data_IF_396592609190
#
_entry.id   IF_396592609190
#
_cell.length_a   1.000
_cell.length_b   1.000
_cell.length_c   1.000
_cell.angle_alpha   90.00
_cell.angle_beta   90.00
_cell.angle_gamma   90.00
#
_symmetry.space_group_name_H-M   'P 1'
#
loop_
_entity.id
_entity.type
_entity.pdbx_description
1 polymer ?
#
# COMPACT_ATOMS: atom_id res chain seq x y z
N UNK A 1 -6.95 -8.35 -20.91
CA UNK A 1 -8.02 -7.99 -21.93
C UNK A 1 -7.23 -6.60 -22.75
N UNK A 2 -7.39 -7.10 -24.13
CA UNK A 2 -7.23 -6.18 -24.74
C UNK A 2 -7.68 -4.66 -24.78
N UNK A 3 -6.67 -3.61 -24.59
CA UNK A 3 -7.43 -1.75 -24.56
C UNK A 3 -9.17 -2.11 -25.87
N UNK A 4 -9.93 -1.60 -25.19
CA UNK A 4 -11.10 -1.92 -26.55
C UNK A 4 -10.51 -0.40 -27.13
N UNK A 5 -11.49 -0.42 -28.22
CA UNK A 5 -11.19 0.34 -29.40
C UNK A 5 -11.74 2.18 -28.60
N UNK A 6 -10.91 2.58 -29.12
CA UNK A 6 -10.83 4.39 -28.80
C UNK A 6 -12.32 4.63 -28.80
N UNK A 7 -12.76 4.36 -29.99
CA UNK A 7 -13.51 4.99 -30.58
C UNK A 7 -15.64 4.11 -30.32
N UNK A 8 -15.14 3.09 -29.66
CA UNK A 8 -16.33 1.83 -29.44
C UNK A 8 -16.88 2.42 -27.69
N UNK A 9 -17.98 2.93 -27.71
CA UNK A 9 -18.14 3.01 -25.88
C UNK A 9 -18.45 1.62 -25.54
N UNK A 10 -18.50 1.19 -24.03
CA UNK A 10 -18.51 -0.06 -23.84
C UNK A 10 -18.73 -0.31 -21.94
N UNK A 11 -19.14 -0.86 -21.76
CA UNK A 11 -19.16 -1.22 -20.24
C UNK A 11 -18.60 -2.19 -19.96
N UNK A 12 -17.42 -2.65 -19.26
CA UNK A 12 -17.11 -3.89 -18.69
C UNK A 12 -17.39 -4.63 -17.02
N UNK A 13 -18.12 -5.32 -16.71
CA UNK A 13 -18.82 -6.06 -15.58
C UNK A 13 -17.82 -7.37 -14.82
N UNK A 14 -18.07 -7.46 -13.71
CA UNK A 14 -17.71 -8.62 -13.03
C UNK A 14 -19.10 -9.05 -12.47
N UNK A 15 -19.34 -10.09 -13.19
CA UNK A 15 -21.45 -10.73 -12.69
C UNK A 15 -22.12 -9.24 -12.42
N UNK A 16 -22.80 -8.71 -11.41
CA UNK A 16 -23.67 -7.41 -11.43
C UNK A 16 -22.69 -5.79 -10.98
N UNK A 17 -21.34 -6.52 -11.15
CA UNK A 17 -20.34 -4.78 -10.73
C UNK A 17 -20.02 -4.38 -11.51
N UNK A 18 -20.13 -3.06 -11.89
CA UNK A 18 -19.54 -2.97 -12.92
C UNK A 18 -18.15 -2.23 -12.62
N UNK A 19 -16.98 -2.63 -13.50
CA UNK A 19 -15.75 -2.88 -13.33
C UNK A 19 -15.08 -1.42 -13.60
N UNK A 20 -15.82 -1.15 -14.62
CA UNK A 20 -15.04 0.12 -15.69
C UNK A 20 -16.18 0.39 -17.01
N UNK A 21 -16.46 1.73 -17.57
CA UNK A 21 -17.60 2.21 -18.56
C UNK A 21 -16.20 2.91 -18.94
N UNK A 22 -16.16 2.71 -20.60
CA UNK A 22 -15.13 3.46 -21.27
C UNK A 22 -16.51 4.22 -22.48
N UNK A 23 -16.66 5.49 -22.45
CA UNK A 23 -17.23 6.51 -23.11
C UNK A 23 -16.86 7.54 -23.77
N UNK A 24 -16.54 7.41 -25.56
CA UNK A 24 -15.94 8.09 -25.88
C UNK A 24 -16.49 9.62 -25.74
N UNK A 25 -15.97 10.61 -25.69
CA UNK A 25 -16.28 12.02 -25.40
C UNK A 25 -17.42 12.12 -24.59
N UNK A 26 -17.11 11.86 -23.52
CA UNK A 26 -18.17 11.30 -22.06
C UNK A 26 -18.92 12.64 -21.44
N UNK A 27 -17.98 13.89 -21.69
CA UNK A 27 -18.69 15.27 -21.22
C UNK A 27 -19.98 15.65 -22.31
N UNK A 28 -20.23 15.07 -23.38
CA UNK A 28 -21.56 15.35 -24.27
C UNK A 28 -22.16 14.54 -24.70
N UNK A 29 -22.15 13.16 -23.85
CA UNK A 29 -22.88 12.05 -24.47
C UNK A 29 -23.67 11.57 -22.93
N UNK A 30 -22.91 11.49 -21.44
CA UNK A 30 -23.12 11.31 -20.50
C UNK A 30 -23.96 12.33 -19.66
N UNK A 31 -25.35 12.13 -18.80
CA UNK A 31 -25.83 12.99 -18.20
C UNK A 31 -25.36 13.50 -16.81
N UNK A 32 -25.06 14.89 -17.18
CA UNK A 32 -24.30 15.92 -15.72
C UNK A 32 -24.25 15.13 -14.45
N UNK A 33 -24.97 14.47 -13.72
CA UNK A 33 -25.44 13.57 -12.42
C UNK A 33 -24.63 12.43 -12.80
N UNK A 34 -24.17 11.81 -13.33
CA UNK A 34 -23.51 10.34 -13.68
C UNK A 34 -22.83 10.16 -12.73
N UNK A 35 -21.82 11.20 -12.94
CA UNK A 35 -20.87 10.85 -12.08
C UNK A 35 -20.57 11.23 -10.60
N UNK A 36 -21.75 11.75 -10.17
CA UNK A 36 -22.63 12.22 -8.83
C UNK A 36 -23.25 11.06 -8.18
N UNK A 37 -23.87 10.39 -8.71
CA UNK A 37 -24.41 9.07 -8.27
C UNK A 37 -23.39 8.24 -7.25
N UNK A 38 -24.67 8.07 -6.17
CA UNK A 38 -23.57 7.36 -5.17
C UNK A 38 -23.27 6.04 -5.18
N UNK A 39 -23.75 5.41 -6.22
CA UNK A 39 -23.25 4.38 -6.99
C UNK A 39 -23.31 4.28 -8.72
N UNK A 40 -22.81 3.70 -8.94
CA UNK A 40 -22.56 3.80 -10.47
C UNK A 40 -22.84 1.92 -10.87
N UNK A 41 -24.09 1.95 -11.89
CA UNK A 41 -23.97 0.30 -12.06
C UNK A 41 -23.72 0.68 -14.01
N UNK A 42 -23.97 -0.72 -14.70
CA UNK A 42 -24.01 -0.19 -16.13
C UNK A 42 -25.10 0.30 -16.91
N UNK A 43 -26.42 0.72 -16.15
CA UNK A 43 -27.55 1.44 -16.54
C UNK A 43 -27.07 2.48 -16.54
N UNK A 44 -26.29 2.67 -15.35
CA UNK A 44 -26.20 4.29 -15.49
C UNK A 44 -25.18 4.99 -16.59
N UNK A 45 -25.21 4.45 -17.72
CA UNK A 45 -24.21 4.77 -18.75
C UNK A 45 -25.12 4.69 -19.90
N UNK A 46 -26.45 4.09 -19.58
CA UNK A 46 -27.71 3.85 -20.94
C UNK A 46 -27.19 2.34 -21.85
N UNK A 47 -27.32 2.18 -22.89
CA UNK A 47 -27.54 0.76 -23.05
C UNK A 47 -26.06 0.72 -24.05
N UNK A 48 -24.67 0.71 -22.90
CA UNK A 48 -23.95 0.45 -23.71
C UNK A 48 -23.66 -0.99 -23.99
N UNK A 49 -22.79 -2.04 -24.82
CA UNK A 49 -22.43 -3.23 -25.24
C UNK A 49 -21.40 -3.34 -23.72
N UNK A 50 -22.35 -4.60 -22.88
CA UNK A 50 -21.40 -4.72 -21.89
C UNK A 50 -20.54 -6.23 -22.14
N UNK A 51 -19.02 -5.96 -21.58
CA UNK A 51 -18.24 -6.91 -21.55
C UNK A 51 -17.90 -7.74 -20.38
N UNK A 52 -18.01 -9.57 -19.94
CA UNK A 52 -17.86 -9.81 -18.75
C UNK A 52 -16.06 -9.84 -18.61
N UNK A 53 -15.57 -9.19 -17.75
CA UNK A 53 -14.05 -9.31 -17.22
C UNK A 53 -13.92 -10.63 -16.29
N UNK A 54 -14.11 -11.66 -15.80
CA UNK A 54 -13.90 -12.86 -15.18
C UNK A 54 -12.77 -12.46 -14.46
N UNK A 55 -11.55 -11.90 -14.65
CA UNK A 55 -10.47 -12.16 -14.01
C UNK A 55 -10.43 -10.73 -13.51
N UNK A 56 -11.23 -10.10 -12.96
CA UNK A 56 -11.16 -8.45 -12.44
C UNK A 56 -11.13 -8.46 -11.02
N UNK A 57 -9.91 -7.88 -10.82
CA UNK A 57 -9.65 -8.24 -8.76
C UNK A 57 -10.55 -6.64 -8.37
N UNK A 58 -11.49 -6.79 -7.95
CA UNK A 58 -12.24 -6.11 -7.25
C UNK A 58 -11.81 -5.49 -5.09
N UNK A 59 -11.41 -4.41 -5.15
CA UNK A 59 -11.01 -3.69 -4.44
C UNK A 59 -11.87 -3.48 -3.41
N UNK A 60 -12.86 -3.78 -2.30
CA UNK A 60 -14.08 -2.80 -1.96
C UNK A 60 -13.77 -2.71 -0.79
N UNK A 61 -12.80 -3.17 -0.12
CA UNK A 61 -12.05 -2.50 1.77
C UNK A 61 -10.54 -2.69 1.48
N UNK A 62 -10.17 -1.68 2.68
CA UNK A 62 -8.60 -1.25 2.90
C UNK A 62 -7.81 -2.88 2.96
N UNK A 63 -8.46 -3.65 3.31
CA UNK A 63 -7.63 -4.90 3.71
C UNK A 63 -8.03 -6.01 2.59
N UNK A 64 -8.39 -5.74 1.60
CA UNK A 64 -8.33 -6.53 0.49
C UNK A 64 -7.15 -6.21 -0.71
N UNK A 65 -6.70 -4.72 -0.32
CA UNK A 65 -5.66 -4.75 -1.30
C UNK A 65 -4.38 -5.63 -0.46
N UNK A 66 -4.43 -6.06 0.31
CA UNK A 66 -3.35 -6.99 1.51
C UNK A 66 -3.42 -8.49 0.84
N UNK A 67 -4.60 -8.58 0.57
CA UNK A 67 -4.53 -9.91 -0.36
C UNK A 67 -4.21 -10.07 -2.14
N UNK A 68 -3.71 -8.70 -2.06
CA UNK A 68 -3.06 -9.06 -3.88
C UNK A 68 -1.79 -8.08 -3.71
N UNK A 69 -1.63 -7.97 -2.48
CA UNK A 69 -0.16 -7.09 -2.32
C UNK A 69 1.02 -7.74 -2.78
N UNK A 70 1.68 -8.75 -2.47
CA UNK A 70 2.77 -9.39 -2.58
C UNK A 70 2.70 -9.70 -4.56
N UNK A 71 1.89 -10.53 -5.20
CA UNK A 71 1.72 -10.74 -6.22
C UNK A 71 1.89 -9.18 -7.28
N UNK A 72 0.84 -7.97 -6.56
CA UNK A 72 1.15 -7.10 -7.50
C UNK A 72 1.68 -6.09 -7.82
N UNK A 73 2.58 -5.77 -6.03
CA UNK A 73 4.08 -5.49 -6.26
C UNK A 73 5.25 -6.43 -7.23
N UNK A 74 5.26 -7.43 -7.09
CA UNK A 74 5.83 -8.22 -8.34
C UNK A 74 5.97 -8.17 -10.13
N UNK A 75 4.66 -7.98 -9.94
CA UNK A 75 4.11 -7.86 -11.27
C UNK A 75 4.15 -6.15 -11.67
N UNK A 76 3.94 -5.47 -10.81
CA UNK A 76 4.37 -3.46 -10.93
C UNK A 76 5.46 -3.75 -11.24
N UNK A 77 6.53 -3.65 -10.39
CA UNK A 77 8.20 -3.80 -10.31
C UNK A 77 8.68 -4.43 -12.23
N UNK A 78 7.82 -5.71 -12.48
CA UNK A 78 8.30 -6.23 -13.59
C UNK A 78 7.96 -5.44 -15.14
N UNK A 79 6.44 -4.79 -15.11
CA UNK A 79 5.70 -4.17 -15.51
C UNK A 79 6.55 -3.01 -15.80
N UNK A 80 6.57 -2.28 -15.07
CA UNK A 80 6.48 -1.12 -14.54
C UNK A 80 8.30 -0.47 -14.54
N UNK A 81 9.09 -1.07 -14.00
CA UNK A 81 10.26 -0.96 -13.69
C UNK A 81 11.58 -1.41 -14.40
N UNK A 82 11.06 -2.40 -15.14
CA UNK A 82 11.91 -3.63 -15.71
C UNK A 82 12.68 -2.50 -16.69
N UNK A 83 11.71 -2.26 -17.87
CA UNK A 83 12.25 -1.81 -19.03
C UNK A 83 13.00 -0.80 -19.66
N UNK A 84 12.60 0.38 -19.41
CA UNK A 84 13.19 2.11 -19.31
C UNK A 84 13.52 2.80 -18.32
N UNK A 85 13.07 2.74 -16.38
CA UNK A 85 13.14 3.81 -15.67
C UNK A 85 14.47 3.46 -14.95
N UNK A 86 14.12 2.12 -14.65
CA UNK A 86 15.04 1.65 -13.79
C UNK A 86 16.15 0.87 -14.08
N UNK A 87 17.57 1.08 -13.30
CA UNK A 87 18.77 -0.23 -13.64
C UNK A 87 18.83 -0.73 -12.50
N UNK A 88 18.89 -2.40 -12.97
CA UNK A 88 19.52 -3.12 -12.23
C UNK A 88 20.57 -2.52 -11.14
N UNK A 89 21.13 -3.71 -10.06
CA UNK A 89 22.13 -3.34 -9.00
C UNK A 89 23.36 -3.97 -9.79
N UNK A 90 23.03 -4.97 -10.69
CA UNK A 90 24.23 -6.00 -11.48
C UNK A 90 25.09 -4.41 -12.39
N UNK A 91 24.17 -3.75 -12.93
CA UNK A 91 24.44 -2.81 -13.87
C UNK A 91 24.76 -1.36 -13.49
N UNK A 92 24.44 -1.08 -12.47
CA UNK A 92 24.59 0.61 -11.45
C UNK A 92 25.83 0.61 -11.46
N UNK A 93 26.51 2.10 -12.04
CA UNK A 93 27.44 2.99 -11.72
C UNK A 93 27.52 2.89 -9.73
N UNK A 94 28.69 2.77 -9.65
CA UNK A 94 29.12 2.27 -7.94
C UNK A 94 28.14 3.74 -7.03
N UNK A 95 28.81 5.12 -7.59
CA UNK A 95 27.72 6.09 -7.23
C UNK A 95 26.76 6.11 -6.79
N UNK A 96 25.46 5.30 -6.45
CA UNK A 96 24.76 5.26 -5.60
C UNK A 96 24.68 4.19 -4.78
N UNK A 97 24.86 2.88 -5.22
CA UNK A 97 25.42 1.86 -4.05
C UNK A 97 27.06 1.55 -3.00
N UNK A 98 26.95 1.96 -2.54
CA UNK A 98 27.77 2.30 -1.30
C UNK A 98 29.00 0.53 -0.94
N UNK A 99 29.63 0.85 -0.69
CA UNK A 99 30.70 0.02 -0.75
C UNK A 99 30.01 -1.36 0.65
N UNK A 100 30.05 -2.35 0.71
CA UNK A 100 29.21 -3.02 2.09
C UNK A 100 27.99 -3.37 1.69
N UNK A 101 27.44 -3.07 0.58
CA UNK A 101 26.00 -3.38 0.20
C UNK A 101 26.02 -4.90 0.05
N UNK A 102 25.12 -5.41 0.60
CA UNK A 102 24.88 -7.02 -0.14
C UNK A 102 23.67 -6.96 -0.68
N UNK A 103 23.50 -7.59 -1.72
CA UNK A 103 22.60 -8.08 -3.05
C UNK A 103 22.45 -9.30 -3.44
N UNK A 104 21.14 -10.14 -2.91
CA UNK A 104 20.94 -11.30 -3.05
C UNK A 104 20.04 -11.53 -4.19
N UNK A 105 19.64 -11.76 -5.25
CA UNK A 105 19.32 -12.04 -6.27
C UNK A 105 19.29 -10.36 -7.16
N UNK A 106 20.56 -9.79 -7.30
CA UNK A 106 20.78 -8.41 -7.87
C UNK A 106 20.29 -7.77 -8.88
N UNK A 107 20.10 -9.07 -9.89
CA UNK A 107 19.21 -8.81 -11.37
C UNK A 107 17.37 -8.58 -11.17
N UNK A 108 17.22 -8.56 -9.69
CA UNK A 108 15.98 -8.68 -9.49
C UNK A 108 15.85 -7.05 -8.84
N UNK A 109 16.97 -6.84 -8.72
CA UNK A 109 16.99 -5.20 -7.64
C UNK A 109 17.10 -4.23 -8.62
N UNK A 110 15.91 -2.86 -8.66
CA UNK A 110 15.95 -1.95 -9.48
C UNK A 110 16.13 -1.15 -9.02
N UNK A 111 16.26 0.31 -9.51
CA UNK A 111 16.45 1.80 -8.73
C UNK A 111 15.66 2.62 -9.41
N UNK A 112 15.82 3.94 -9.00
CA UNK A 112 15.51 5.12 -9.90
C UNK A 112 16.59 5.90 -10.09
N UNK A 113 16.52 7.03 -10.50
CA UNK A 113 17.45 8.31 -10.71
C UNK A 113 17.64 8.35 -9.25
N UNK A 114 19.37 8.70 -8.73
CA UNK A 114 19.29 9.24 -7.20
C UNK A 114 19.15 8.61 -6.00
N UNK A 115 18.78 7.01 -6.30
CA UNK A 115 18.60 6.25 -5.26
C UNK A 115 19.84 5.96 -4.50
N UNK A 116 19.80 5.98 -3.10
CA UNK A 116 20.98 5.89 -2.26
C UNK A 116 20.73 4.56 -1.91
N UNK A 117 21.51 3.89 -1.77
CA UNK A 117 21.97 2.35 -0.54
C UNK A 117 23.10 2.20 0.38
N UNK A 118 23.58 2.55 1.98
CA UNK A 118 24.17 2.84 2.95
C UNK A 118 24.95 1.64 2.80
N UNK A 119 26.52 1.74 3.39
CA UNK A 119 27.10 0.80 4.10
C UNK A 119 26.40 -0.38 4.76
N UNK A 120 26.37 -1.94 4.52
CA UNK A 120 25.74 -2.88 5.17
C UNK A 120 24.62 -3.05 5.34
N UNK A 121 23.69 -2.64 4.40
CA UNK A 121 22.60 -2.59 3.89
C UNK A 121 22.22 -4.33 2.74
N UNK A 122 21.40 -4.39 3.49
CA UNK A 122 21.35 -6.14 2.80
C UNK A 122 20.21 -5.66 1.96
N UNK A 123 19.89 -5.82 0.32
CA UNK A 123 18.96 -6.01 -0.42
C UNK A 123 18.58 -7.65 -0.94
N UNK A 124 17.48 -8.13 -0.28
CA UNK A 124 16.82 -9.34 -1.07
C UNK A 124 15.79 -9.73 -1.99
N UNK A 125 16.30 -9.96 -2.28
CA UNK A 125 15.11 -10.39 -4.11
C UNK A 125 14.71 -11.52 -4.16
N UNK A 126 15.31 -12.99 -3.45
CA UNK A 126 15.04 -13.77 -3.46
C UNK A 126 13.20 -14.06 -3.54
N UNK A 127 12.78 -13.88 -2.34
CA UNK A 127 10.80 -13.71 -2.71
C UNK A 127 10.51 -12.85 -3.68
N UNK A 128 10.99 -11.87 -4.53
CA UNK A 128 10.25 -11.16 -4.87
C UNK A 128 11.18 -10.08 -5.42
N UNK A 129 10.72 -8.83 -6.85
CA UNK A 129 12.03 -7.92 -7.12
C UNK A 129 11.27 -6.88 -5.81
N UNK A 130 12.78 -6.04 -5.76
CA UNK A 130 12.81 -4.85 -5.18
C UNK A 130 12.77 -3.83 -5.82
N UNK A 131 12.33 -2.61 -5.91
CA UNK A 131 12.40 -1.10 -6.32
C UNK A 131 13.01 -0.03 -5.36
N UNK A 132 13.85 0.38 -5.17
CA UNK A 132 13.98 1.59 -4.75
C UNK A 132 13.77 2.72 -6.26
N UNK A 133 12.78 3.53 -5.68
CA UNK A 133 12.68 5.04 -6.13
C UNK A 133 12.98 6.14 -6.03
N UNK A 134 13.13 6.76 -7.61
CA UNK A 134 14.14 8.40 -7.13
C UNK A 134 14.36 9.02 -5.78
N UNK A 135 15.97 8.70 -5.67
CA UNK A 135 15.83 10.25 -4.46
C UNK A 135 15.73 9.35 -2.80
N UNK A 136 15.08 7.67 -3.43
CA UNK A 136 15.00 7.04 -2.26
C UNK A 136 16.13 6.59 -1.10
N UNK A 137 16.14 6.38 -0.38
CA UNK A 137 17.08 5.84 0.63
C UNK A 137 17.45 5.27 1.31
N UNK A 138 18.10 4.03 1.33
CA UNK A 138 18.34 2.61 2.13
C UNK A 138 19.55 3.11 3.26
N UNK A 139 19.52 3.35 4.31
CA UNK A 139 20.10 3.59 5.40
C UNK A 139 21.07 2.39 5.84
N UNK A 140 22.25 2.43 6.47
CA UNK A 140 23.06 1.80 7.09
C UNK A 140 22.48 0.53 7.58
N UNK A 141 22.82 -0.87 7.80
CA UNK A 141 22.62 -1.81 8.15
C UNK A 141 21.12 -2.33 8.01
N UNK A 142 20.02 -1.41 7.27
CA UNK A 142 18.45 -2.13 7.10
C UNK A 142 18.60 -3.01 6.32
N UNK A 143 17.80 -4.18 6.36
CA UNK A 143 17.54 -4.78 5.63
C UNK A 143 16.46 -4.61 4.37
N UNK A 144 16.09 -4.76 3.26
CA UNK A 144 14.62 -4.70 2.72
C UNK A 144 14.66 -6.24 1.67
N UNK A 145 13.63 -7.13 1.83
CA UNK A 145 13.24 -8.40 1.29
C UNK A 145 12.25 -7.90 0.15
N UNK A 146 12.11 -8.17 -0.72
CA UNK A 146 11.10 -8.38 -1.77
C UNK A 146 9.87 -9.25 -1.34
N UNK A 147 8.92 -9.11 -2.33
CA UNK A 147 8.95 -8.11 -3.15
C UNK A 147 8.51 -6.54 -2.58
N UNK A 148 8.92 -5.15 -2.70
CA UNK A 148 9.19 -3.83 -2.24
C UNK A 148 9.38 -3.36 -3.26
N UNK A 149 8.01 -2.07 -2.97
CA UNK A 149 8.22 -1.14 -3.73
C UNK A 149 8.52 0.54 -2.60
N UNK A 150 9.79 1.00 -2.92
CA UNK A 150 9.89 1.84 -1.78
C UNK A 150 9.62 3.24 -3.04
N UNK A 151 8.53 4.20 -2.81
CA UNK A 151 8.39 5.68 -3.76
C UNK A 151 9.54 6.45 -3.62
N UNK A 152 9.45 7.19 -4.42
CA UNK A 152 10.14 8.78 -4.60
C UNK A 152 10.74 9.49 -3.10
N UNK A 153 12.33 9.20 -2.94
CA UNK A 153 12.30 10.31 -1.20
C UNK A 153 12.20 9.35 -0.51
N UNK A 154 11.44 8.25 -0.19
CA UNK A 154 11.35 7.13 1.06
C UNK A 154 12.94 7.37 1.74
N UNK A 155 12.50 7.33 2.44
CA UNK A 155 13.72 6.86 3.75
C UNK A 155 13.63 5.25 4.36
N UNK A 156 14.07 4.32 4.46
CA UNK A 156 14.58 3.66 5.08
C UNK A 156 15.47 3.55 6.12
N UNK A 157 15.20 3.61 7.71
CA UNK A 157 16.03 4.53 8.71
C UNK A 157 17.06 2.85 9.16
N UNK A 158 18.04 3.47 9.67
CA UNK A 158 19.37 2.64 9.96
C UNK A 158 18.71 1.76 10.83
N UNK A 159 18.84 -0.27 10.73
CA UNK A 159 18.67 -1.29 11.00
C UNK A 159 17.25 -1.74 11.21
N UNK A 160 16.60 -0.68 9.94
CA UNK A 160 14.87 -1.22 9.74
C UNK A 160 14.91 -2.42 9.18
N UNK A 161 13.54 -3.10 9.17
CA UNK A 161 13.84 -4.33 8.46
C UNK A 161 12.45 -4.35 8.30
N UNK A 162 12.09 -4.35 6.11
CA UNK A 162 11.09 -3.73 5.64
C UNK A 162 10.50 -5.43 4.59
N UNK A 163 10.12 -5.61 4.78
CA UNK A 163 9.20 -6.75 3.42
C UNK A 163 7.92 -6.17 3.31
N UNK A 164 7.62 -7.20 1.84
CA UNK A 164 6.39 -6.64 1.20
C UNK A 164 5.95 -5.28 1.32
N UNK A 165 6.53 -4.60 1.10
CA UNK A 165 6.20 -3.27 1.35
C UNK A 165 6.22 -2.78 0.54
N UNK A 166 4.39 -1.79 0.49
CA UNK A 166 5.17 -0.71 -0.87
C UNK A 166 4.70 0.88 -0.19
N UNK A 167 5.36 2.01 -0.23
CA UNK A 167 5.20 3.26 -0.21
C UNK A 167 5.19 4.18 -1.70
N UNK A 168 4.45 5.08 -1.52
CA UNK A 168 4.30 5.79 -1.81
C UNK A 168 5.35 7.21 -1.43
N UNK A 169 5.42 8.40 -2.08
CA UNK A 169 6.66 9.37 -1.93
C UNK A 169 6.90 10.01 -0.83
N UNK A 170 7.99 10.16 -0.49
CA UNK A 170 8.13 10.70 1.19
C UNK A 170 7.82 9.71 2.24
N UNK A 171 7.98 8.81 2.11
CA UNK A 171 7.89 7.97 3.34
C UNK A 171 9.01 8.01 4.32
N UNK A 172 9.08 7.48 5.74
CA UNK A 172 10.24 7.04 6.35
C UNK A 172 9.17 5.82 7.23
N UNK A 173 10.80 4.82 7.25
CA UNK A 173 10.19 3.56 7.83
C UNK A 173 11.64 3.06 8.48
N UNK A 174 10.62 2.92 9.95
CA UNK A 174 11.70 2.48 10.52
C UNK A 174 11.30 1.19 11.76
N UNK A 175 12.38 0.01 12.62
CA UNK A 175 11.49 -1.09 12.65
C UNK A 175 11.44 -2.47 11.98
N UNK A 176 10.37 -2.94 12.67
CA UNK A 176 9.78 -3.59 11.31
C UNK A 176 8.30 -3.48 10.80
N UNK A 177 8.45 -3.76 9.09
CA UNK A 177 7.46 -3.09 8.75
C UNK A 177 7.10 -4.46 7.65
N UNK A 178 6.42 -5.08 7.84
CA UNK A 178 5.59 -6.20 6.93
C UNK A 178 4.10 -5.85 6.07
N UNK A 179 4.26 -6.05 5.18
CA UNK A 179 2.75 -6.59 4.06
C UNK A 179 2.22 -5.52 4.19
N UNK A 180 2.94 -4.22 4.21
CA UNK A 180 2.10 -2.56 4.73
C UNK A 180 2.33 -2.30 3.10
N UNK A 181 0.95 -0.85 2.81
CA UNK A 181 1.07 -0.14 2.50
C UNK A 181 0.98 0.97 3.00
N UNK A 182 1.91 2.38 2.62
CA UNK A 182 2.06 3.81 3.02
C UNK A 182 1.82 3.99 1.53
N UNK A 183 0.89 5.63 2.05
CA UNK A 183 0.17 5.62 0.19
C UNK A 183 1.15 7.18 0.13
N UNK A 184 1.84 7.65 1.07
CA UNK A 184 2.70 8.77 0.71
C UNK A 184 2.43 10.16 1.91
N UNK A 185 3.52 10.40 2.15
CA UNK A 185 3.80 11.68 3.05
C UNK A 185 3.90 10.97 4.58
N UNK A 186 4.27 9.69 5.00
CA UNK A 186 3.91 9.01 5.92
C UNK A 186 4.75 8.40 6.54
N UNK A 187 4.76 8.61 7.97
CA UNK A 187 5.91 8.12 8.52
C UNK A 187 5.72 7.22 9.95
N UNK A 188 6.83 5.71 9.38
CA UNK A 188 6.78 5.22 10.63
C UNK A 188 8.23 5.01 11.11
N UNK A 189 9.11 6.07 12.00
CA UNK A 189 10.12 6.50 11.67
C UNK A 189 11.19 6.45 12.84
N UNK A 190 10.60 5.51 13.61
CA UNK A 190 11.10 4.71 14.88
C UNK A 190 10.84 3.55 15.36
N UNK A 191 11.62 2.59 16.28
CA UNK A 191 11.20 1.41 16.25
C UNK A 191 9.78 1.41 16.85
N UNK A 192 9.19 -0.14 16.95
CA UNK A 192 8.05 -0.82 16.60
C UNK A 192 8.01 -1.85 15.62
N UNK A 193 6.89 -2.88 15.41
CA UNK A 193 6.02 -3.16 14.67
C UNK A 193 4.87 -3.02 13.87
N UNK A 194 4.83 -2.47 12.55
CA UNK A 194 3.65 -2.74 12.10
C UNK A 194 3.44 -3.57 10.54
N UNK A 195 2.90 -4.39 10.75
CA UNK A 195 2.38 -5.52 9.92
C UNK A 195 0.96 -5.32 9.09
N UNK A 196 0.94 -6.17 8.33
CA UNK A 196 -0.56 -6.00 7.16
C UNK A 196 -1.01 -5.29 7.82
N UNK A 197 -0.69 -4.14 7.15
CA UNK A 197 -1.58 -2.38 7.70
C UNK A 197 -2.02 -1.40 6.45
N UNK A 198 -2.75 -0.83 6.12
CA UNK A 198 -3.06 0.33 5.16
C UNK A 198 -3.12 1.62 5.90
N UNK A 199 -1.70 2.23 5.36
CA UNK A 199 -1.95 3.63 6.22
C UNK A 199 -2.18 4.77 4.51
N UNK A 200 -2.93 5.55 4.75
CA UNK A 200 -3.10 6.69 4.02
C UNK A 200 -1.63 7.77 3.90
N UNK A 201 -2.25 9.22 3.82
CA UNK A 201 -1.65 10.18 3.15
C UNK A 201 -1.36 11.09 4.69
N UNK A 202 -0.25 11.27 4.79
CA UNK A 202 0.31 12.25 5.91
C UNK A 202 -0.07 12.02 7.06
N UNK A 203 -0.36 10.19 7.19
CA UNK A 203 0.14 9.53 8.18
C UNK A 203 1.42 9.52 9.27
N UNK A 204 1.50 9.54 11.16
CA UNK A 204 2.56 9.15 12.00
C UNK A 204 2.19 8.65 12.50
N UNK A 205 3.15 7.75 12.59
CA UNK A 205 3.62 6.84 14.47
C UNK A 205 4.41 7.07 14.84
N UNK A 206 3.91 7.72 16.03
CA UNK A 206 4.52 8.05 17.68
C UNK A 206 5.98 6.48 17.67
N UNK A 207 7.07 7.31 18.35
CA UNK A 207 8.15 6.08 18.40
C UNK A 207 6.91 4.90 18.85
N UNK A 208 7.71 3.90 19.40
CA UNK A 208 7.46 2.38 19.48
C UNK A 208 5.79 1.98 19.62
N UNK A 209 4.99 3.01 18.48
CA UNK A 209 3.95 2.46 17.87
C UNK A 209 3.90 1.08 17.60
N UNK A 210 3.15 0.00 17.41
CA UNK A 210 3.08 -0.97 17.75
C UNK A 210 1.58 -1.77 17.07
N UNK A 211 1.46 -2.31 15.88
CA UNK A 211 -0.07 -2.92 15.93
C UNK A 211 0.33 -4.37 16.01
N UNK A 212 -0.72 -5.20 16.72
CA UNK A 212 -1.09 -6.62 16.51
C UNK A 212 -1.47 -7.24 14.87
N UNK A 213 -1.47 -8.14 14.50
CA UNK A 213 -1.97 -8.54 13.16
C UNK A 213 -2.20 -9.88 13.09
N UNK A 214 -2.05 -10.42 13.80
CA UNK A 214 -2.36 -11.77 14.41
C UNK A 214 -2.81 -12.26 15.46
N UNK A 215 -4.42 -12.64 15.78
CA UNK A 215 -5.21 -13.21 16.94
C UNK A 215 -4.67 -14.40 17.71
N UNK A 216 -4.77 -14.56 19.03
CA UNK A 216 -4.15 -15.45 19.87
C UNK A 216 -4.70 -16.76 19.65
N UNK A 217 -6.03 -17.25 19.10
CA UNK A 217 -6.78 -18.01 18.62
C UNK A 217 -6.31 -18.76 17.14
N UNK A 218 -5.56 -17.50 16.80
CA UNK A 218 -5.25 -17.94 14.92
C UNK A 218 -6.28 -17.84 14.27
N UNK A 219 -7.56 -17.33 14.68
CA UNK A 219 -9.01 -17.17 13.63
C UNK A 219 -8.81 -16.07 12.61
N UNK A 220 -9.70 -16.04 12.17
CA UNK A 220 -9.95 -14.77 11.12
C UNK A 220 -10.19 -13.53 11.88
N UNK A 221 -9.72 -12.35 11.69
CA UNK A 221 -9.37 -11.27 11.91
C UNK A 221 -10.63 -10.21 11.43
N UNK A 222 -11.31 -9.57 12.52
CA UNK A 222 -12.67 -8.81 12.10
C UNK A 222 -11.96 -7.36 12.29
N UNK A 223 -12.71 -6.57 11.26
CA UNK A 223 -12.39 -4.96 11.05
C UNK A 223 -13.60 -3.95 10.98
N UNK A 224 -13.83 -3.21 11.24
CA UNK A 224 -14.92 -2.37 10.73
C UNK A 224 -15.16 -1.95 9.37
N UNK A 225 -16.44 -1.84 9.20
CA UNK A 225 -16.66 -1.35 7.82
C UNK A 225 -17.41 -0.36 8.20
N UNK A 226 -17.11 0.95 7.93
CA UNK A 226 -17.95 2.27 7.95
C UNK A 226 -19.29 2.26 7.40
N UNK A 227 -19.46 1.68 5.72
CA UNK A 227 -20.55 1.58 4.97
C UNK A 227 -21.26 0.95 5.85
N UNK A 228 -20.93 -0.22 6.77
CA UNK A 228 -22.25 -0.77 7.12
C UNK A 228 -22.50 -0.96 8.68
N UNK A 229 -21.58 0.12 9.07
CA UNK A 229 -21.43 0.32 10.53
C UNK A 229 -21.33 -0.70 11.48
N UNK A 230 -20.59 -1.48 11.13
CA UNK A 230 -20.40 -2.81 12.07
C UNK A 230 -19.14 -3.48 11.56
N UNK A 231 -18.76 -4.55 12.18
CA UNK A 231 -17.32 -5.29 12.34
C UNK A 231 -17.93 -6.47 11.16
N UNK A 232 -17.07 -6.94 10.47
CA UNK A 232 -17.12 -8.34 9.24
C UNK A 232 -15.65 -8.56 9.41
N UNK A 233 -16.28 -9.76 9.14
CA UNK A 233 -14.56 -10.42 8.30
C UNK A 233 -13.93 -9.93 7.26
N UNK A 234 -12.66 -10.37 7.42
CA UNK A 234 -11.72 -9.94 6.76
C UNK A 234 -11.47 -11.08 5.35
N UNK A 235 -12.11 -12.13 5.64
CA UNK A 235 -11.32 -13.29 4.92
C UNK A 235 -9.99 -13.47 5.22
N UNK A 236 -8.75 -12.64 6.56
CA UNK A 236 -7.66 -13.15 6.38
C UNK A 236 -7.28 -13.14 7.88
N UNK A 237 -6.35 -14.34 7.98
CA UNK A 237 -5.81 -14.76 9.46
C UNK A 237 -4.80 -13.00 9.90
N UNK A 238 -4.29 -12.85 8.84
CA UNK A 238 -3.44 -11.49 9.18
C UNK A 238 -3.81 -10.23 8.68
N UNK A 239 -4.45 -9.22 10.04
CA UNK A 239 -4.93 -7.85 9.22
C UNK A 239 -4.56 -7.53 10.53
N UNK A 240 -3.50 -5.67 9.88
CA UNK A 240 -3.36 -5.02 11.45
C UNK A 240 -4.51 -3.66 11.47
N UNK A 241 -3.66 -2.69 10.80
CA UNK A 241 -3.54 -1.45 10.82
C UNK A 241 -4.70 -0.67 9.67
N UNK A 242 -5.52 -0.38 10.04
CA UNK A 242 -5.97 0.77 8.47
C UNK A 242 -6.47 1.92 9.28
N UNK A 243 -5.50 2.71 8.84
CA UNK A 243 -5.50 4.09 8.81
C UNK A 243 -5.82 5.34 8.06
N UNK A 244 -6.72 6.27 8.34
CA UNK A 244 -6.99 7.38 7.79
C UNK A 244 -6.06 8.36 7.25
N UNK A 245 -6.35 9.19 5.94
CA UNK A 245 -5.54 10.11 5.84
C UNK A 245 -5.48 11.04 7.16
N UNK A 246 -4.21 11.66 7.41
CA UNK A 246 -3.49 13.22 8.28
C UNK A 246 -3.85 12.32 9.60
N UNK A 247 -3.96 10.93 9.92
CA UNK A 247 -4.24 10.78 10.81
C UNK A 247 -2.66 10.57 12.09
N UNK A 248 -2.26 10.47 13.07
CA UNK A 248 -1.46 10.52 13.99
C UNK A 248 -1.57 9.91 15.28
N UNK A 249 -0.41 9.48 15.77
CA UNK A 249 -0.86 8.32 17.16
C UNK A 249 0.41 9.01 17.80
N UNK A 250 0.79 9.08 19.33
CA UNK A 250 1.76 9.25 20.37
C UNK A 250 2.40 8.13 19.96
N UNK A 251 3.56 8.59 21.26
CA UNK A 251 4.96 7.64 21.41
C UNK A 251 3.94 6.49 21.91
N UNK A 252 4.55 4.93 22.07
CA UNK A 252 3.69 4.00 22.63
C UNK A 252 2.37 3.46 22.52
N UNK A 253 1.93 3.73 21.29
CA UNK A 253 0.46 3.63 20.97
C UNK A 253 0.49 1.98 20.38
N UNK A 254 -0.46 1.43 21.37
CA UNK A 254 -0.50 -0.17 20.79
C UNK A 254 -1.77 -0.28 20.26
N UNK A 255 -1.95 -0.96 18.76
CA UNK A 255 -3.13 -1.30 18.11
C UNK A 255 -3.38 -3.01 18.35
N UNK A 256 -4.33 -2.86 18.23
CA UNK A 256 -5.35 -4.76 18.36
C UNK A 256 -5.20 -5.23 17.10
N UNK A 257 -5.41 -6.35 16.37
CA UNK A 257 -5.76 -6.52 14.80
C UNK A 257 -6.67 -5.78 14.44
N UNK A 258 -7.06 -5.77 13.26
CA UNK A 258 -8.15 -5.40 12.77
C UNK A 258 -9.03 -3.68 13.21
N UNK A 259 -7.99 -3.33 13.65
CA UNK A 259 -7.79 -1.86 14.04
C UNK A 259 -8.37 -0.65 12.94
N UNK A 260 -9.43 0.18 12.95
CA UNK A 260 -9.42 1.22 11.89
C UNK A 260 -9.39 2.35 12.39
N UNK A 261 -8.79 3.26 11.77
CA UNK A 261 -8.56 4.48 12.31
C UNK A 261 -9.22 5.49 11.37
N UNK A 262 -9.91 6.48 11.58
CA UNK A 262 -10.27 7.52 10.81
C UNK A 262 -9.85 8.42 9.91
N UNK A 263 -10.05 9.16 9.25
CA UNK A 263 -9.21 10.36 9.10
C UNK A 263 -8.80 11.35 9.87
N UNK A 264 -8.18 12.14 10.03
CA UNK A 264 -7.78 13.16 10.96
C UNK A 264 -7.99 13.00 12.60
N UNK A 265 -7.06 11.96 12.86
CA UNK A 265 -7.45 11.54 14.28
C UNK A 265 -5.88 12.00 14.89
N UNK A 266 -6.07 12.37 15.80
CA UNK A 266 -4.94 12.23 17.05
C UNK A 266 -4.96 11.54 17.95
N UNK A 267 -4.38 9.94 18.30
CA UNK A 267 -4.16 9.07 18.88
C UNK A 267 -3.50 9.46 20.48
N UNK A 268 -3.74 9.52 21.62
CA UNK A 268 -2.30 9.10 22.45
C UNK A 268 -3.45 8.98 23.85
N UNK A 269 -2.60 8.12 24.58
CA UNK A 269 -3.02 7.63 25.83
C UNK A 269 -2.50 6.32 26.22
N UNK A 270 -2.87 5.63 27.52
CA UNK A 270 -2.68 4.44 27.95
C UNK A 270 -3.34 3.31 27.45
N UNK A 271 -2.92 2.51 27.21
CA UNK A 271 -3.61 0.82 26.58
C UNK A 271 -3.90 0.86 24.84
N UNK A 272 -4.92 0.13 24.68
CA UNK A 272 -5.13 0.26 23.18
C UNK A 272 -6.27 0.59 22.86
N UNK A 273 -6.40 1.82 22.33
CA UNK A 273 -7.78 2.76 21.50
C UNK A 273 -8.85 1.45 21.34
N UNK A 274 -9.89 1.84 20.96
CA UNK A 274 -11.17 1.31 20.49
C UNK A 274 -10.52 0.66 19.14
N UNK A 275 -10.89 -0.27 18.77
CA UNK A 275 -10.95 -1.35 17.20
C UNK A 275 -11.37 -0.69 16.03
N UNK A 276 -12.38 0.20 16.08
CA UNK A 276 -12.69 1.44 15.91
C UNK A 276 -12.73 3.15 16.08
N UNK A 277 -11.82 3.60 15.77
CA UNK A 277 -11.72 5.13 15.80
C UNK A 277 -12.59 5.78 14.51
N UNK A 278 -13.68 6.82 15.24
CA UNK A 278 -14.08 7.52 14.12
C UNK A 278 -13.13 8.83 13.45
N UNK A 279 -13.54 9.30 12.33
CA UNK A 279 -12.48 10.42 11.62
C UNK A 279 -13.13 11.83 13.15
N UNK A 280 -11.83 12.38 13.07
CA UNK A 280 -11.73 13.65 13.60
C UNK A 280 -11.43 13.59 14.79
N UNK A 281 -11.29 12.63 15.46
CA UNK A 281 -11.19 12.37 16.95
C UNK A 281 -10.11 12.53 17.68
N UNK A 282 -9.81 12.98 18.87
CA UNK A 282 -8.71 13.29 19.57
C UNK A 282 -8.66 12.82 20.99
N UNK A 283 -7.78 12.05 21.62
CA UNK A 283 -7.58 11.18 22.79
C UNK A 283 -7.52 9.84 22.33
N UNK A 284 -7.08 9.24 23.26
CA UNK A 284 -7.83 7.24 23.32
C UNK A 284 -8.52 6.88 24.25
#
# INVERSE_FOLDING_TARGET
AAAPDRDEARAFVQGETLVAAWVPNAATTLPDDVLARPALTAEAFGDLPVSELADATLVRRPWDLLTTLRPALARDVDFRFGTSVSVPLADRPHAAVHDGVTGVHPERIHFGSEATVKPGAILNAEDGPIYIGPEATVHEQAVVRGPCILGPKTQVKVGANIEGTATGPWCKLAGEVHDTILQGYSNKSHPGFLGHAVLGRWCNLGADTNNSNLKNDYGEVSAYAPAEARFVGTGRQFAGLFMGDHSKTGINTMFNTGTVVGTNCNLYGGGFPPRYVPPFSWGG
#
